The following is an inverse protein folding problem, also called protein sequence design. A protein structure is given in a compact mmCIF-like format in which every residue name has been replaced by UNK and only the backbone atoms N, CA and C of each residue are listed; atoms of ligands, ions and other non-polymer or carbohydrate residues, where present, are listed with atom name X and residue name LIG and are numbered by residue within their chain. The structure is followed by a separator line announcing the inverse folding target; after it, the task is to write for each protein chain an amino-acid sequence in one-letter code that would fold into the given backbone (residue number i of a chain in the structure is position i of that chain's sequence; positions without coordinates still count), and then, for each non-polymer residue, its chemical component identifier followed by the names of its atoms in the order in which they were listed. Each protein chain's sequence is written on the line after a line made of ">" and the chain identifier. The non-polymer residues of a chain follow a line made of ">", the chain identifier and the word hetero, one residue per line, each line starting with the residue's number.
data_IF_739708576788
#
_entry.id   IF_739708576788
#
_cell.length_a   1.000
_cell.length_b   1.000
_cell.length_c   1.000
_cell.angle_alpha   90.00
_cell.angle_beta   90.00
_cell.angle_gamma   90.00
#
_symmetry.space_group_name_H-M   'P 1'
#
loop_
_entity.id
_entity.type
_entity.pdbx_description
1 polymer ?
#
# COMPACT_ATOMS: atom_id res chain seq x y z
N UNK A 1 20.37 25.67 34.22
CA UNK A 1 20.53 24.28 34.01
C UNK A 1 19.38 23.85 33.18
N UNK A 2 18.87 23.82 31.94
CA UNK A 2 17.98 23.18 31.40
C UNK A 2 18.36 22.07 30.42
N UNK A 3 17.64 21.12 30.77
CA UNK A 3 17.82 19.75 30.45
C UNK A 3 17.14 19.33 28.80
N UNK A 4 18.07 18.68 28.09
CA UNK A 4 17.72 18.62 26.54
C UNK A 4 17.07 17.25 26.18
N UNK A 5 15.53 17.66 27.41
CA UNK A 5 15.12 15.93 27.27
C UNK A 5 14.05 16.02 26.00
N UNK A 6 14.03 17.52 25.23
CA UNK A 6 12.31 16.71 24.79
C UNK A 6 12.44 16.63 22.82
N UNK A 7 13.84 16.36 22.16
CA UNK A 7 14.07 15.65 21.20
C UNK A 7 14.58 14.18 20.99
N UNK A 8 15.03 13.44 21.98
CA UNK A 8 15.14 12.03 21.68
C UNK A 8 13.48 11.36 22.40
N UNK A 9 12.62 12.20 22.92
CA UNK A 9 11.74 11.06 23.08
C UNK A 9 10.65 10.99 21.82
N UNK A 10 10.62 12.77 21.21
CA UNK A 10 9.78 12.48 19.56
C UNK A 10 10.48 11.64 18.68
N UNK A 11 11.59 11.66 18.57
CA UNK A 11 12.49 10.22 17.69
C UNK A 11 12.01 9.00 17.92
N UNK A 12 12.29 9.04 19.46
CA UNK A 12 12.01 7.35 19.59
C UNK A 12 10.41 7.28 19.14
N UNK A 13 9.74 8.12 19.24
CA UNK A 13 8.34 8.02 19.00
C UNK A 13 7.84 7.76 17.68
N UNK A 14 8.85 8.52 16.71
CA UNK A 14 8.81 8.37 15.04
C UNK A 14 8.72 6.87 14.72
N UNK A 15 10.29 6.72 15.17
CA UNK A 15 10.61 5.20 14.57
C UNK A 15 9.73 4.36 15.30
N UNK A 16 8.99 4.41 15.98
CA UNK A 16 8.54 3.02 16.57
C UNK A 16 7.33 3.25 15.76
N UNK A 17 6.61 4.58 15.60
CA UNK A 17 5.67 4.59 14.64
C UNK A 17 5.74 3.98 12.78
N UNK A 18 7.19 4.71 12.69
CA UNK A 18 7.51 4.01 11.13
C UNK A 18 7.71 2.58 11.41
N UNK A 19 7.68 1.79 12.24
CA UNK A 19 7.90 0.25 12.58
C UNK A 19 6.44 -0.17 12.44
N UNK A 20 5.36 0.78 13.27
CA UNK A 20 4.20 0.02 13.27
C UNK A 20 3.58 0.78 11.49
N UNK A 21 4.10 1.73 11.09
CA UNK A 21 3.77 1.49 9.51
C UNK A 21 4.00 0.38 8.66
N UNK A 22 4.86 0.43 8.42
CA UNK A 22 5.99 -0.58 7.45
C UNK A 22 5.28 -2.16 8.33
N UNK A 23 5.03 -2.27 9.22
CA UNK A 23 3.63 -3.92 9.71
C UNK A 23 2.41 -3.44 9.21
N UNK A 24 2.12 -2.63 9.06
CA UNK A 24 0.67 -2.09 8.80
C UNK A 24 0.42 -2.44 7.58
N UNK A 25 1.33 -1.22 6.45
CA UNK A 25 1.44 -1.62 5.14
C UNK A 25 2.22 -2.61 4.35
N UNK A 26 2.77 -3.57 4.78
CA UNK A 26 3.72 -4.31 4.46
C UNK A 26 4.14 -5.97 4.86
N UNK A 27 4.52 -7.04 4.10
CA UNK A 27 5.06 -7.88 5.13
C UNK A 27 5.92 -8.11 5.36
N UNK A 28 6.79 -6.75 5.53
CA UNK A 28 8.08 -6.75 5.60
C UNK A 28 8.66 -6.86 7.45
N UNK A 29 9.12 -8.08 8.35
CA UNK A 29 9.45 -8.05 9.96
C UNK A 29 10.27 -7.07 9.66
N UNK A 30 10.00 -7.00 11.19
CA UNK A 30 10.60 -5.53 11.85
C UNK A 30 11.86 -6.20 12.36
N UNK A 31 13.00 -5.31 12.59
CA UNK A 31 14.21 -5.92 13.22
C UNK A 31 13.78 -5.86 15.03
N UNK A 32 14.66 -7.04 15.15
CA UNK A 32 14.82 -7.73 16.76
C UNK A 32 14.88 -6.35 17.78
N UNK A 33 14.28 -6.05 18.90
CA UNK A 33 13.73 -4.97 19.63
C UNK A 33 13.00 -3.95 19.21
N UNK A 34 12.69 -3.88 17.79
CA UNK A 34 11.42 -2.41 17.29
C UNK A 34 10.45 -2.57 18.18
N UNK A 35 9.86 -1.69 19.05
CA UNK A 35 8.55 -1.59 19.51
C UNK A 35 7.40 -0.82 18.85
N UNK A 36 6.84 -1.58 17.79
CA UNK A 36 5.90 -0.52 16.89
C UNK A 36 4.91 -0.13 17.47
N UNK A 37 4.57 1.24 17.25
CA UNK A 37 3.47 1.99 17.75
C UNK A 37 2.55 2.36 16.46
N UNK A 38 1.05 2.23 16.32
CA UNK A 38 0.13 2.17 15.59
C UNK A 38 -0.27 3.34 15.50
N UNK A 39 0.14 4.60 16.33
CA UNK A 39 -0.58 5.73 16.51
C UNK A 39 -0.39 7.16 15.33
N UNK A 40 -1.47 7.03 14.69
CA UNK A 40 -1.11 7.98 13.42
C UNK A 40 -0.23 7.81 12.09
N UNK A 41 -0.62 6.71 11.87
CA UNK A 41 0.56 5.78 11.14
C UNK A 41 -0.07 5.98 9.41
N UNK A 42 -1.03 7.04 9.60
CA UNK A 42 -1.64 6.58 8.24
C UNK A 42 -0.92 7.55 7.39
N UNK A 43 0.04 9.03 7.91
CA UNK A 43 0.27 10.03 7.82
C UNK A 43 2.05 9.51 6.86
N UNK A 44 2.05 8.62 7.66
CA UNK A 44 3.37 7.84 7.21
C UNK A 44 3.41 6.63 6.07
N UNK A 45 2.67 6.39 5.75
CA UNK A 45 2.15 5.35 4.68
C UNK A 45 3.07 6.31 2.96
N UNK A 46 2.88 6.87 2.61
CA UNK A 46 3.78 7.44 1.34
C UNK A 46 5.70 7.14 1.66
N UNK A 47 5.49 7.58 2.98
CA UNK A 47 7.26 7.50 3.28
C UNK A 47 7.53 5.34 2.99
N UNK A 48 6.21 4.83 4.09
CA UNK A 48 6.16 3.05 3.20
C UNK A 48 6.60 3.02 1.82
N UNK A 49 5.65 3.83 1.39
CA UNK A 49 5.51 3.69 -0.28
C UNK A 49 6.64 3.97 -1.28
N UNK A 50 7.36 5.10 -0.74
CA UNK A 50 8.58 4.88 -1.40
C UNK A 50 9.68 4.32 -0.97
N UNK A 51 9.87 3.67 0.28
CA UNK A 51 10.84 2.87 0.62
C UNK A 51 10.77 1.28 -0.30
N UNK A 52 9.31 0.93 -0.24
CA UNK A 52 8.94 -0.13 -1.02
C UNK A 52 9.38 -0.24 -2.40
N UNK A 53 9.11 1.31 -3.50
CA UNK A 53 9.04 1.69 -4.72
C UNK A 53 10.95 1.88 -5.18
N UNK A 54 12.07 1.97 -3.50
CA UNK A 54 13.36 1.82 -3.47
C UNK A 54 13.35 0.39 -3.78
N UNK A 55 12.77 0.07 -2.93
CA UNK A 55 13.39 -2.03 -2.72
C UNK A 55 13.16 -2.48 -3.92
N UNK A 56 11.80 -2.43 -5.22
CA UNK A 56 11.24 -2.96 -6.48
C UNK A 56 12.19 -2.15 -7.20
N UNK A 57 12.47 -1.28 -7.20
CA UNK A 57 13.69 -0.47 -8.51
C UNK A 57 14.95 -1.34 -7.93
N UNK A 58 15.60 -1.52 -6.95
CA UNK A 58 16.74 -2.41 -7.07
C UNK A 58 16.21 -3.48 -7.78
N UNK A 59 15.12 -4.32 -7.23
CA UNK A 59 14.97 -5.85 -7.90
C UNK A 59 14.73 -5.85 -9.47
N UNK A 60 13.88 -4.64 -9.95
CA UNK A 60 13.91 -4.09 -11.66
C UNK A 60 15.46 -3.91 -12.07
N UNK A 61 16.27 -3.48 -11.19
CA UNK A 61 17.71 -2.92 -12.15
C UNK A 61 18.30 -4.65 -12.21
N UNK A 62 18.20 -5.34 -11.22
CA UNK A 62 19.29 -6.40 -11.06
C UNK A 62 18.71 -7.56 -11.68
N UNK A 63 17.17 -7.37 -11.96
CA UNK A 63 16.52 -8.73 -13.33
C UNK A 63 17.01 -8.07 -14.70
N UNK A 64 16.78 -6.69 -14.82
CA UNK A 64 17.38 -6.24 -16.26
C UNK A 64 18.55 -6.37 -16.47
N UNK A 65 19.78 -6.11 -15.14
CA UNK A 65 21.21 -6.81 -16.18
C UNK A 65 21.41 -8.14 -16.19
N UNK A 66 20.69 -9.17 -15.15
CA UNK A 66 20.62 -10.56 -15.29
C UNK A 66 19.84 -10.99 -17.00
N UNK A 67 19.38 -9.83 -17.83
CA UNK A 67 18.88 -9.71 -19.19
C UNK A 67 18.10 -10.34 -19.29
N UNK A 68 16.65 -10.27 -18.27
CA UNK A 68 15.66 -10.57 -18.35
C UNK A 68 14.62 -9.68 -19.51
N UNK A 69 13.66 -10.35 -19.55
CA UNK A 69 13.05 -9.71 -20.69
C UNK A 69 11.93 -8.66 -20.03
N UNK A 70 11.54 -7.35 -20.47
CA UNK A 70 10.79 -6.86 -20.36
C UNK A 70 9.43 -7.20 -19.10
N UNK A 71 9.01 -8.14 -20.43
CA UNK A 71 7.61 -8.31 -19.92
C UNK A 71 7.16 -9.32 -18.60
N UNK A 72 8.52 -10.27 -18.19
CA UNK A 72 8.79 -11.08 -17.64
C UNK A 72 9.07 -10.30 -15.91
N UNK A 73 10.22 -9.33 -16.59
CA UNK A 73 10.43 -8.81 -15.41
C UNK A 73 9.30 -7.56 -14.97
N UNK A 74 9.03 -7.15 -15.74
CA UNK A 74 7.78 -6.49 -15.00
C UNK A 74 6.33 -7.28 -14.36
N UNK A 75 6.21 -8.64 -15.07
CA UNK A 75 5.31 -8.84 -14.34
C UNK A 75 5.63 -9.34 -12.33
N UNK A 76 7.07 -10.20 -12.51
CA UNK A 76 7.70 -10.59 -10.97
C UNK A 76 7.75 -9.22 -10.48
N UNK A 77 8.20 -7.91 -10.93
CA UNK A 77 8.14 -6.74 -10.25
C UNK A 77 6.56 -6.15 -9.72
N UNK A 78 5.59 -6.24 -10.28
CA UNK A 78 4.42 -6.39 -9.65
C UNK A 78 4.05 -6.99 -9.35
N UNK A 79 3.79 -8.75 -8.99
CA UNK A 79 3.48 -9.42 -8.26
C UNK A 79 4.80 -9.47 -6.73
N UNK A 80 5.78 -9.21 -7.04
CA UNK A 80 6.62 -8.77 -5.87
C UNK A 80 5.68 -7.97 -4.75
N UNK A 81 5.63 -6.53 -5.76
CA UNK A 81 4.69 -5.66 -4.85
C UNK A 81 3.52 -5.89 -4.01
N UNK A 82 3.01 -6.66 -5.31
CA UNK A 82 1.66 -7.74 -4.56
C UNK A 82 1.88 -8.51 -3.33
N UNK A 83 2.70 -9.08 -3.42
CA UNK A 83 3.08 -9.83 -1.93
C UNK A 83 3.72 -8.80 -0.98
N UNK A 84 4.61 -7.80 -1.03
CA UNK A 84 4.98 -7.06 0.06
C UNK A 84 3.80 -6.04 0.49
N UNK A 85 2.98 -5.89 -0.47
CA UNK A 85 2.11 -4.88 0.68
C UNK A 85 0.43 -6.22 0.89
N UNK A 86 1.03 -7.64 1.13
CA UNK A 86 -0.16 -8.42 1.64
C UNK A 86 -0.96 -8.04 0.71
N UNK A 87 -1.66 -7.22 -0.32
CA UNK A 87 -2.63 -7.42 -1.57
C UNK A 87 -3.35 -6.40 -0.98
N UNK A 88 -3.50 -6.00 -0.05
CA UNK A 88 -4.27 -4.89 0.63
C UNK A 88 -5.01 -3.97 -0.32
N UNK A 89 -4.20 -3.27 -1.27
CA UNK A 89 -4.63 -2.27 -2.19
C UNK A 89 -5.65 -3.12 -3.10
N UNK A 90 -5.22 -3.96 -3.59
CA UNK A 90 -5.52 -5.13 -4.81
C UNK A 90 -7.10 -5.14 -3.97
N UNK A 91 -7.26 -6.30 -3.07
CA UNK A 91 -8.01 -6.40 -2.46
C UNK A 91 -9.49 -5.55 -2.08
N UNK A 92 -8.71 -4.26 -1.41
CA UNK A 92 -9.53 -3.13 -1.87
C UNK A 92 -10.47 -2.86 -3.04
N UNK A 93 -9.81 -2.61 -3.95
CA UNK A 93 -10.18 -2.87 -5.27
C UNK A 93 -11.30 -3.77 -6.00
N UNK A 94 -11.06 -4.65 -5.68
CA UNK A 94 -11.73 -6.40 -5.53
C UNK A 94 -13.38 -5.71 -4.95
N UNK A 95 -12.77 -5.21 -3.72
CA UNK A 95 -14.07 -5.30 -3.10
C UNK A 95 -15.07 -3.91 -3.47
N UNK A 96 -14.39 -2.80 -4.33
CA UNK A 96 -14.82 -2.14 -4.49
C UNK A 96 -15.59 -2.19 -5.81
N UNK A 97 -15.16 -2.67 -6.90
CA UNK A 97 -15.78 -3.31 -7.81
C UNK A 97 -16.87 -4.47 -7.93
N UNK A 98 -17.17 -5.49 -6.77
CA UNK A 98 -17.90 -6.37 -6.57
C UNK A 98 -19.12 -5.34 -5.57
N UNK A 99 -18.69 -4.45 -4.93
CA UNK A 99 -19.86 -3.37 -4.13
C UNK A 99 -20.74 -2.11 -5.25
N UNK A 100 -19.81 -1.91 -5.89
CA UNK A 100 -20.59 -1.29 -7.31
C UNK A 100 -21.40 -2.03 -8.01
N UNK A 101 -20.92 -3.08 -8.43
CA UNK A 101 -21.79 -3.85 -9.67
C UNK A 101 -23.29 -3.94 -8.89
N UNK A 102 -23.49 -3.99 -7.19
CA UNK A 102 -24.52 -3.99 -6.77
C UNK A 102 -25.58 -3.20 -7.05
N UNK A 103 -26.96 -3.30 -7.44
CA UNK A 103 -27.55 -1.83 -7.85
C UNK A 103 -27.89 -0.94 -6.39
N UNK A 104 -28.22 -1.80 -5.13
CA UNK A 104 -28.68 -1.53 -4.34
C UNK A 104 -27.58 -0.41 -3.11
N UNK A 105 -27.72 0.34 -2.59
CA UNK A 105 -26.92 1.20 -2.21
C UNK A 105 -26.38 0.26 -0.96
N UNK A 106 -27.42 0.29 -0.13
CA UNK A 106 -27.45 -0.05 1.55
C UNK A 106 -26.70 -1.26 1.44
N UNK A 107 -26.77 -2.15 0.36
CA UNK A 107 -26.21 -3.56 0.31
C UNK A 107 -24.83 -3.79 -0.05
N UNK A 108 -24.27 -2.46 -0.96
CA UNK A 108 -23.15 -2.11 -1.20
C UNK A 108 -21.70 -2.46 -0.21
N UNK A 109 -21.78 -2.00 1.59
CA UNK A 109 -20.85 -2.38 2.28
C UNK A 109 -21.17 -3.73 2.79
N UNK A 110 -22.42 -4.35 2.63
CA UNK A 110 -22.38 -5.74 2.88
C UNK A 110 -21.84 -6.50 2.14
N UNK A 111 -21.72 -6.13 1.01
CA UNK A 111 -20.82 -7.06 -0.46
C UNK A 111 -19.35 -6.58 -0.11
N UNK A 112 -19.04 -5.16 -0.08
CA UNK A 112 -17.70 -5.70 0.22
C UNK A 112 -16.88 -5.59 1.90
N UNK A 113 -17.96 -6.11 2.42
CA UNK A 113 -17.21 -7.28 3.91
C UNK A 113 -17.67 -8.67 3.62
N UNK A 114 -18.16 -8.95 2.56
CA UNK A 114 -18.00 -10.32 2.51
C UNK A 114 -16.14 -10.72 1.90
N UNK A 115 -15.98 -11.42 2.82
CA UNK A 115 -14.71 -12.81 2.27
C UNK A 115 -14.44 -13.29 1.59
N UNK A 116 -15.61 -12.97 0.37
CA UNK A 116 -15.64 -14.12 -1.14
C UNK A 116 -15.65 -12.60 -2.01
N UNK A 117 -14.93 -13.37 -3.22
CA UNK A 117 -14.56 -12.43 -4.33
C UNK A 117 -15.54 -12.80 -4.99
N UNK A 118 -16.39 -11.69 -5.35
CA UNK A 118 -17.36 -11.55 -6.57
C UNK A 118 -16.20 -11.73 -8.61
N UNK A 119 -17.46 -11.78 -9.10
CA UNK A 119 -16.88 -11.70 -10.77
C UNK A 119 -16.61 -10.36 -11.17
N UNK A 120 -16.98 -9.66 -10.60
CA UNK A 120 -16.28 -7.96 -10.65
C UNK A 120 -14.78 -7.76 -10.03
N UNK A 121 -14.80 -8.17 -8.68
CA UNK A 121 -13.72 -8.12 -8.22
C UNK A 121 -12.54 -8.75 -8.84
N UNK A 122 -12.80 -10.02 -9.44
CA UNK A 122 -11.72 -10.75 -10.13
C UNK A 122 -11.21 -10.28 -11.06
N UNK A 123 -12.46 -9.76 -12.55
CA UNK A 123 -12.64 -9.04 -13.53
C UNK A 123 -11.35 -7.48 -13.06
N UNK A 124 -11.39 -7.10 -11.96
CA UNK A 124 -11.15 -5.46 -11.83
C UNK A 124 -9.39 -6.04 -11.19
N UNK A 125 -9.37 -7.27 -10.03
CA UNK A 125 -7.68 -7.85 -10.19
C UNK A 125 -7.15 -7.82 -11.34
N UNK A 126 -7.52 -8.52 -12.80
CA UNK A 126 -6.90 -9.09 -13.86
C UNK A 126 -6.51 -8.33 -14.56
N UNK A 127 -7.50 -6.63 -14.46
CA UNK A 127 -7.67 -5.66 -15.29
C UNK A 127 -6.27 -4.53 -14.58
N UNK A 128 -6.37 -4.56 -13.44
CA UNK A 128 -5.03 -3.76 -12.34
C UNK A 128 -4.07 -4.37 -12.82
N UNK A 129 -3.64 -5.68 -12.82
CA UNK A 129 -2.68 -6.55 -12.38
C UNK A 129 -1.95 -6.58 -13.90
N UNK A 130 -2.68 -6.60 -14.66
CA UNK A 130 -2.33 -6.91 -16.37
C UNK A 130 -2.12 -5.37 -16.77
N UNK A 131 -2.25 -4.22 -16.97
CA UNK A 131 -2.23 -2.72 -16.99
C UNK A 131 -1.14 -1.98 -16.36
N UNK A 132 -0.83 -2.52 -15.11
CA UNK A 132 0.40 -2.71 -14.51
C UNK A 132 1.69 -3.29 -14.76
N UNK A 133 1.38 -4.19 -15.54
CA UNK A 133 2.40 -5.23 -15.58
C UNK A 133 2.97 -4.37 -17.50
N UNK A 134 2.17 -4.02 -17.98
CA UNK A 134 2.19 -3.71 -19.87
C UNK A 134 2.62 -2.41 -19.18
N UNK A 135 1.80 -1.81 -18.75
CA UNK A 135 2.64 -0.19 -18.57
C UNK A 135 4.08 -0.06 -18.13
N UNK A 136 4.19 -0.76 -17.24
CA UNK A 136 5.93 -1.15 -16.89
C UNK A 136 6.52 -1.51 -17.97
N UNK A 137 5.88 -2.78 -18.77
CA UNK A 137 6.68 -3.19 -19.64
C UNK A 137 7.21 -2.35 -20.76
N UNK A 138 6.63 -1.52 -20.99
CA UNK A 138 6.22 -0.42 -21.94
C UNK A 138 7.63 0.22 -22.02
N UNK A 139 7.97 0.74 -20.46
CA UNK A 139 8.99 1.60 -20.81
C UNK A 139 10.40 1.13 -20.55
N UNK A 140 10.51 2.06 -21.56
CA UNK A 140 12.60 1.35 -21.84
C UNK A 140 13.40 1.98 -20.75
N UNK A 141 12.84 3.34 -20.14
CA UNK A 141 13.74 3.95 -19.16
C UNK A 141 12.64 4.68 -18.20
N UNK A 142 12.97 5.06 -17.22
CA UNK A 142 12.16 6.03 -15.86
C UNK A 142 11.42 5.14 -14.90
N UNK A 143 11.24 3.79 -15.26
CA UNK A 143 10.57 2.67 -14.37
C UNK A 143 11.15 2.80 -12.62
N UNK A 144 11.94 3.46 -12.38
CA UNK A 144 12.20 3.79 -11.08
C UNK A 144 10.92 4.76 -10.61
N UNK A 145 11.58 5.75 -11.04
CA UNK A 145 10.66 7.11 -10.94
C UNK A 145 9.31 6.92 -10.87
N UNK A 146 8.51 5.82 -12.29
CA UNK A 146 7.50 5.52 -12.07
C UNK A 146 6.86 4.48 -10.75
N UNK A 147 7.64 3.80 -10.31
CA UNK A 147 7.56 3.08 -9.04
C UNK A 147 7.08 3.79 -8.23
N UNK A 148 8.26 4.98 -7.86
CA UNK A 148 8.20 5.33 -6.72
C UNK A 148 6.80 6.48 -6.75
N UNK A 149 6.55 6.98 -8.10
CA UNK A 149 5.62 7.79 -8.68
C UNK A 149 4.11 6.80 -7.61
N UNK A 150 3.67 6.03 -8.16
CA UNK A 150 2.49 5.35 -8.25
C UNK A 150 2.62 4.66 -6.67
N UNK A 151 3.86 4.62 -6.32
CA UNK A 151 3.45 3.95 -4.67
C UNK A 151 3.41 5.48 -3.52
N UNK A 152 3.97 6.31 -4.33
CA UNK A 152 3.76 7.43 -2.99
C UNK A 152 2.39 8.20 -3.06
N UNK A 153 1.62 8.20 -4.36
CA UNK A 153 0.92 9.09 -4.61
C UNK A 153 -0.45 7.72 -4.43
N UNK A 154 -0.29 6.55 -4.37
CA UNK A 154 -1.45 5.99 -4.54
C UNK A 154 -1.95 6.07 -2.75
N UNK A 155 -0.99 5.75 -1.78
CA UNK A 155 -0.81 6.34 -0.54
C UNK A 155 -1.28 7.70 0.03
N UNK A 156 -0.58 8.48 -1.17
CA UNK A 156 -1.24 9.83 -0.67
C UNK A 156 -2.90 10.00 -0.73
N UNK A 157 -2.98 9.23 -1.48
CA UNK A 157 -4.97 9.47 -1.51
C UNK A 157 -5.66 8.67 -0.83
N UNK A 158 -4.77 7.54 -0.23
CA UNK A 158 -5.57 7.11 0.75
C UNK A 158 -5.63 7.86 2.13
N UNK A 159 -4.43 8.77 2.39
CA UNK A 159 -4.26 9.72 3.51
C UNK A 159 -5.22 10.97 3.24
N UNK A 160 -5.87 11.09 1.91
CA UNK A 160 -6.27 12.33 1.72
C UNK A 160 -7.83 11.69 1.74
N UNK A 161 -7.93 10.64 1.56
CA UNK A 161 -9.48 9.85 1.56
C UNK A 161 -9.83 9.71 2.94
N UNK A 162 -8.70 9.17 4.13
CA UNK A 162 -9.05 9.18 5.16
C UNK A 162 -9.12 10.43 6.14
N UNK A 163 -8.58 11.46 5.59
CA UNK A 163 -8.90 13.10 6.30
C UNK A 163 -10.01 13.76 5.96
N UNK A 164 -10.38 12.99 4.36
CA UNK A 164 -11.58 14.02 3.92
C UNK A 164 -12.90 13.54 3.64
N UNK A 165 -12.98 11.97 4.30
CA UNK A 165 -14.33 11.47 4.75
C UNK A 165 -15.03 10.70 5.58
N UNK A 166 -16.04 10.47 6.08
CA UNK A 166 -16.28 9.85 6.96
C UNK A 166 -15.98 8.23 6.73
N UNK A 167 -15.97 7.83 8.00
CA UNK A 167 -15.74 6.42 7.96
C UNK A 167 -16.87 5.97 8.49
N UNK A 168 -16.95 4.87 7.30
CA UNK A 168 -18.69 4.52 6.99
C UNK A 168 -18.79 3.42 8.39
N UNK A 169 -17.79 2.54 8.88
CA UNK A 169 -17.96 1.06 9.20
C UNK A 169 -16.95 1.79 10.93
N UNK A 170 -18.07 1.75 11.67
CA UNK A 170 -17.29 2.15 13.49
C UNK A 170 -16.27 1.42 13.80
N UNK A 171 -16.20 -0.19 13.31
CA UNK A 171 -15.83 -1.37 14.10
C UNK A 171 -14.82 -2.18 12.40
N UNK A 172 -14.51 -1.22 11.67
CA UNK A 172 -13.65 -1.26 10.75
C UNK A 172 -12.03 -1.40 11.13
N UNK A 173 -11.24 -2.04 10.74
CA UNK A 173 -9.62 -1.84 10.76
C UNK A 173 -9.17 -0.55 10.47
N UNK A 174 -10.23 0.21 9.30
CA UNK A 174 -9.53 1.54 9.25
C UNK A 174 -10.11 2.39 10.34
N UNK A 175 -11.11 2.45 11.51
CA UNK A 175 -11.30 3.44 12.45
C UNK A 175 -10.19 3.85 13.41
N UNK A 176 -9.44 2.84 13.45
CA UNK A 176 -7.85 3.40 14.14
C UNK A 176 -7.11 4.47 13.47
N UNK A 177 -6.93 4.79 12.21
CA UNK A 177 -6.72 6.00 11.44
C UNK A 177 -7.49 7.47 11.11
N UNK A 178 -9.26 7.07 11.86
CA UNK A 178 -9.88 8.22 11.82
C UNK A 178 -10.07 8.90 13.81
N UNK A 179 -9.20 8.30 14.58
CA UNK A 179 -9.28 8.38 15.94
C UNK A 179 -8.04 9.70 16.44
N UNK A 180 -7.33 9.98 15.30
CA UNK A 180 -6.32 10.55 15.32
C UNK A 180 -6.42 11.87 14.37
#
# INVERSE_FOLDING_TARGET
>A
MTQPHHTQGARAGLVARLGGAILFYTRLPLLPGWQPDFNGIAGLSPLVGLGLAGLLTVVDGLLGVAGMFPLSRSALVVGLWLWLTGGLHLDGAMDTADGLAVPDSDRRLAVMADSRSGAFGVMAAIAILGLKTLALADLATGRGPLLAMAAVWGRWGQVLAIARYPYLRPNGKGALHKAH
#
